data_IF_343776544374
#
_entry.id   IF_343776544374
#
_cell.length_a   1.000
_cell.length_b   1.000
_cell.length_c   1.000
_cell.angle_alpha   90.00
_cell.angle_beta   90.00
_cell.angle_gamma   90.00
#
_symmetry.space_group_name_H-M   'P 1'
#
loop_
_entity.id
_entity.type
_entity.pdbx_description
1 polymer ?
#
# COMPACT_ATOMS: atom_id res chain seq x y z
N UNK A 1 -18.20 1.84 -20.67
CA UNK A 1 -16.70 1.20 -20.86
C UNK A 1 -16.41 -0.06 -19.94
N UNK A 2 -15.87 -0.81 -20.19
CA UNK A 2 -15.80 -2.24 -19.38
C UNK A 2 -13.82 -2.24 -19.34
N UNK A 3 -13.87 -2.37 -17.57
CA UNK A 3 -12.07 -2.78 -17.43
C UNK A 3 -11.80 -4.12 -17.08
N UNK A 4 -10.78 -4.03 -17.46
CA UNK A 4 -9.58 -5.85 -16.64
C UNK A 4 -8.81 -5.20 -15.81
N UNK A 5 -9.02 -5.73 -14.78
CA UNK A 5 -7.78 -5.17 -13.66
C UNK A 5 -7.01 -7.06 -13.59
N UNK A 6 -5.69 -6.60 -13.83
CA UNK A 6 -4.68 -7.64 -13.41
C UNK A 6 -4.58 -7.32 -11.74
N UNK A 7 -4.22 -7.96 -10.59
CA UNK A 7 -4.30 -7.34 -9.33
C UNK A 7 -4.10 -9.28 -8.35
N UNK A 8 -2.59 -9.28 -7.50
CA UNK A 8 -2.94 -10.28 -6.89
C UNK A 8 -3.90 -10.78 -6.04
N UNK A 9 -4.95 -9.79 -5.70
CA UNK A 9 -6.65 -9.78 -5.13
C UNK A 9 -7.22 -10.64 -6.22
N UNK A 10 -8.68 -11.56 -5.97
CA UNK A 10 -8.24 -12.59 -4.41
C UNK A 10 -7.22 -13.31 -4.98
N UNK A 11 -6.63 -13.89 -4.16
CA UNK A 11 -6.95 -13.93 -2.43
C UNK A 11 -6.14 -13.08 -1.68
N UNK A 12 -5.17 -12.43 -2.12
CA UNK A 12 -4.73 -11.78 -0.93
C UNK A 12 -4.58 -10.12 -0.64
N UNK A 13 -5.97 -10.39 -0.10
CA UNK A 13 -5.83 -8.87 0.53
C UNK A 13 -4.65 -8.28 1.69
N UNK A 14 -3.43 -8.37 1.35
CA UNK A 14 -2.79 -7.90 2.06
C UNK A 14 -1.89 -6.80 1.13
N UNK A 15 -1.14 -5.86 1.25
CA UNK A 15 -0.32 -4.98 0.63
C UNK A 15 -0.79 -4.34 -0.35
N UNK A 16 0.02 -4.80 -1.68
CA UNK A 16 -1.02 -4.24 -2.90
C UNK A 16 -2.62 -4.80 -3.32
N UNK A 17 -2.50 -5.90 -2.61
CA UNK A 17 -3.67 -6.08 -3.08
C UNK A 17 -5.32 -6.11 -2.37
N UNK A 18 -4.72 -5.07 -0.82
CA UNK A 18 -5.71 -4.15 -0.23
C UNK A 18 -5.90 -2.75 -1.18
N UNK A 19 -5.19 -2.56 -1.73
CA UNK A 19 -5.66 -1.62 -2.74
C UNK A 19 -6.16 -1.38 -3.72
N UNK A 20 -6.07 -2.88 -4.20
CA UNK A 20 -6.71 -3.54 -5.78
C UNK A 20 -8.21 -3.74 -5.10
N UNK A 21 -8.44 -4.13 -3.78
CA UNK A 21 -10.03 -4.59 -3.60
C UNK A 21 -10.45 -3.46 -3.10
N UNK A 22 -10.14 -2.21 -2.43
CA UNK A 22 -10.80 -1.51 -2.23
C UNK A 22 -10.99 -0.17 -3.72
N UNK A 23 -10.20 -0.19 -4.48
CA UNK A 23 -10.21 1.07 -5.68
C UNK A 23 -10.86 -0.08 -6.98
N UNK A 24 -10.87 -1.80 -6.91
CA UNK A 24 -11.97 -1.54 -7.78
C UNK A 24 -13.20 -1.68 -7.21
N UNK A 25 -13.38 -1.84 -6.04
CA UNK A 25 -14.87 -1.64 -5.61
C UNK A 25 -15.55 -0.25 -5.56
N UNK A 26 -14.80 0.47 -5.55
CA UNK A 26 -14.93 1.87 -5.86
C UNK A 26 -15.23 2.60 -6.88
N UNK A 27 -14.12 2.34 -8.02
CA UNK A 27 -14.80 2.15 -9.40
C UNK A 27 -15.55 1.75 -10.10
N UNK A 28 -16.34 0.46 -9.37
CA UNK A 28 -17.70 -0.14 -9.99
C UNK A 28 -18.60 0.81 -8.80
N UNK A 29 -18.12 0.97 -7.84
CA UNK A 29 -19.84 2.17 -7.23
C UNK A 29 -20.05 3.14 -7.56
N UNK A 30 -19.40 3.85 -8.05
CA UNK A 30 -19.12 5.57 -8.19
C UNK A 30 -19.51 5.32 -9.74
N UNK A 31 -19.79 3.79 -10.53
CA UNK A 31 -20.23 3.96 -11.92
C UNK A 31 -19.04 4.57 -12.88
N UNK A 32 -17.67 4.62 -13.10
CA UNK A 32 -17.04 4.63 -13.91
C UNK A 32 -17.26 3.81 -15.02
N UNK A 33 -16.85 2.55 -14.59
CA UNK A 33 -17.60 1.31 -15.65
C UNK A 33 -18.59 0.65 -15.51
N UNK A 34 -19.36 0.60 -16.33
CA UNK A 34 -19.97 -0.66 -16.34
C UNK A 34 -19.83 -2.02 -15.82
N UNK A 35 -18.95 -2.65 -15.77
CA UNK A 35 -18.07 -3.88 -15.30
C UNK A 35 -16.78 -4.23 -14.92
N UNK A 36 -16.39 -4.60 -14.15
CA UNK A 36 -14.95 -4.88 -13.98
C UNK A 36 -14.71 -6.11 -13.46
N UNK A 37 -13.72 -6.66 -14.48
CA UNK A 37 -12.83 -8.07 -14.24
C UNK A 37 -11.90 -7.87 -13.47
N UNK A 38 -12.03 -8.70 -12.08
CA UNK A 38 -10.56 -8.80 -11.89
C UNK A 38 -9.98 -10.22 -12.44
N UNK A 39 -9.12 -10.11 -12.80
CA UNK A 39 -8.37 -11.22 -13.36
C UNK A 39 -7.57 -11.24 -12.20
N UNK A 40 -7.34 -12.83 -11.90
CA UNK A 40 -6.21 -13.08 -10.88
C UNK A 40 -6.12 -14.26 -10.58
N UNK A 41 -5.17 -14.79 -9.16
CA UNK A 41 -4.70 -15.92 -9.20
C UNK A 41 -6.13 -17.09 -8.77
N UNK A 42 -5.71 -18.37 -9.08
CA UNK A 42 -7.03 -19.62 -9.21
C UNK A 42 -7.35 -19.67 -7.84
N UNK A 43 -6.28 -19.54 -6.67
CA UNK A 43 -6.29 -20.25 -4.81
C UNK A 43 -7.75 -19.78 -4.42
N UNK A 44 -7.91 -20.02 -3.76
CA UNK A 44 -8.73 -19.73 -2.24
C UNK A 44 -9.98 -19.00 -2.41
N UNK A 45 -10.82 -18.77 -1.41
CA UNK A 45 -12.06 -18.79 -1.64
C UNK A 45 -12.85 -17.62 -2.60
N UNK A 46 -14.05 -17.67 -3.34
CA UNK A 46 -14.47 -16.72 -3.69
C UNK A 46 -14.90 -15.24 -2.82
N UNK A 47 -14.31 -14.25 -2.98
CA UNK A 47 -14.90 -12.87 -2.44
C UNK A 47 -15.16 -11.94 -3.00
N UNK A 48 -15.51 -12.21 -4.30
CA UNK A 48 -16.13 -11.02 -5.15
C UNK A 48 -17.44 -11.31 -4.96
N UNK A 49 -18.34 -10.60 -4.77
CA UNK A 49 -20.35 -10.51 -5.03
C UNK A 49 -20.18 -9.42 -4.89
N UNK A 50 -20.06 -8.77 -5.41
CA UNK A 50 -20.80 -6.97 -5.30
C UNK A 50 -21.38 -6.60 -6.93
N UNK A 51 -21.92 -6.17 -6.50
CA UNK A 51 -22.95 -5.00 -8.14
C UNK A 51 -21.60 -4.72 -8.65
N UNK A 52 -21.17 -5.31 -10.14
CA UNK A 52 -20.75 -4.60 -10.83
C UNK A 52 -19.08 -4.97 -11.10
N UNK A 53 -18.85 -6.23 -10.07
CA UNK A 53 -17.37 -6.80 -10.01
C UNK A 53 -17.54 -7.95 -10.19
N UNK A 54 -16.95 -8.27 -10.92
CA UNK A 54 -16.87 -10.10 -11.85
C UNK A 54 -15.43 -10.63 -11.05
N UNK A 55 -15.32 -11.57 -10.98
CA UNK A 55 -13.76 -12.57 -11.02
C UNK A 55 -13.34 -13.39 -12.05
N UNK A 56 -12.44 -13.01 -12.39
CA UNK A 56 -11.56 -13.61 -13.84
C UNK A 56 -10.56 -14.50 -12.63
N UNK A 57 -10.44 -15.78 -12.31
CA UNK A 57 -9.62 -16.41 -12.40
C UNK A 57 -8.56 -17.59 -13.14
N UNK A 58 -7.58 -17.13 -13.13
CA UNK A 58 -6.88 -17.45 -14.71
C UNK A 58 -5.57 -18.31 -14.01
N UNK A 59 -4.70 -17.49 -13.62
CA UNK A 59 -3.43 -17.79 -13.50
C UNK A 59 -2.78 -18.37 -11.97
N UNK A 60 -1.89 -19.90 -12.26
CA UNK A 60 -1.44 -20.75 -11.12
C UNK A 60 -0.24 -19.69 -10.49
N UNK A 61 0.05 -19.45 -9.01
CA UNK A 61 0.66 -19.12 -8.22
C UNK A 61 2.51 -19.60 -8.90
N UNK A 62 3.22 -19.15 -8.92
CA UNK A 62 4.92 -19.68 -9.27
C UNK A 62 5.23 -20.29 -10.76
N UNK A 63 3.83 -20.67 -11.55
CA UNK A 63 4.17 -21.51 -12.46
C UNK A 63 4.55 -20.88 -14.19
N UNK A 64 5.44 -21.55 -14.61
CA UNK A 64 5.98 -20.96 -15.49
C UNK A 64 4.85 -20.51 -16.76
N UNK A 65 4.01 -21.15 -16.79
CA UNK A 65 2.99 -20.96 -18.11
C UNK A 65 1.89 -19.75 -17.67
N UNK A 66 2.38 -19.13 -16.75
CA UNK A 66 1.15 -17.96 -16.35
C UNK A 66 0.67 -16.89 -17.37
N UNK A 67 1.64 -16.56 -18.04
CA UNK A 67 2.04 -15.52 -19.34
C UNK A 67 0.49 -15.57 -20.02
N UNK A 68 0.41 -17.06 -20.67
CA UNK A 68 -0.49 -17.21 -21.38
C UNK A 68 -2.09 -17.25 -21.09
N UNK A 69 -1.50 -17.98 -19.55
CA UNK A 69 -3.39 -18.17 -19.32
C UNK A 69 -4.05 -16.60 -18.88
N UNK A 70 -2.77 -15.65 -18.56
CA UNK A 70 -3.33 -14.28 -18.25
C UNK A 70 -4.02 -13.39 -19.61
N UNK A 71 -3.09 -13.71 -20.57
CA UNK A 71 -3.31 -13.36 -21.82
C UNK A 71 -4.72 -13.86 -22.27
N UNK A 72 -5.01 -14.86 -22.46
CA UNK A 72 -5.97 -15.50 -22.83
C UNK A 72 -7.28 -15.19 -21.71
N UNK A 73 -7.48 -14.93 -20.37
CA UNK A 73 -8.29 -14.68 -19.26
C UNK A 73 -8.37 -12.80 -20.33
N UNK A 74 -7.53 -12.29 -20.17
CA UNK A 74 -7.59 -10.84 -20.25
C UNK A 74 -8.34 -10.65 -22.08
N UNK A 75 -8.08 -11.40 -23.26
CA UNK A 75 -8.48 -11.42 -24.05
C UNK A 75 -10.48 -12.00 -24.17
N UNK A 76 -10.52 -12.80 -23.37
CA UNK A 76 -12.02 -13.24 -22.49
C UNK A 76 -12.32 -12.37 -21.82
N UNK A 77 -12.29 -11.25 -21.31
CA UNK A 77 -12.66 -10.25 -20.52
C UNK A 77 -12.99 -9.19 -21.78
N UNK A 78 -12.70 -9.31 -22.36
CA UNK A 78 -13.56 -8.45 -23.74
C UNK A 78 -13.19 -6.84 -23.30
N UNK A 79 -12.52 -6.29 -22.27
CA UNK A 79 -12.36 -4.95 -21.38
C UNK A 79 -11.79 -4.01 -22.61
N UNK A 80 -12.55 -2.68 -22.64
CA UNK A 80 -12.00 -1.57 -23.15
C UNK A 80 -10.84 -0.64 -22.41
N UNK A 81 -10.25 -0.81 -21.21
CA UNK A 81 -9.02 -0.96 -21.10
C UNK A 81 -8.51 -1.40 -19.73
N UNK A 82 -7.31 -2.05 -19.55
CA UNK A 82 -6.56 -2.84 -18.80
C UNK A 82 -6.24 -1.62 -17.70
N UNK A 83 -5.98 -2.43 -16.36
CA UNK A 83 -5.04 -1.72 -15.13
C UNK A 83 -4.72 -2.60 -14.34
N UNK A 84 -3.45 -2.56 -14.30
CA UNK A 84 -2.33 -3.83 -14.11
C UNK A 84 -2.03 -3.03 -12.26
N UNK A 85 -2.33 -3.35 -11.43
CA UNK A 85 -1.91 -2.98 -9.91
C UNK A 85 -0.51 -4.55 -9.69
N UNK A 86 0.54 -3.53 -9.98
CA UNK A 86 1.95 -4.05 -10.06
C UNK A 86 2.85 -4.41 -9.05
N UNK A 87 3.00 -5.53 -8.60
CA UNK A 87 4.28 -5.68 -7.70
C UNK A 87 4.59 -6.86 -8.12
N UNK A 88 6.17 -6.61 -7.93
CA UNK A 88 7.42 -7.91 -8.23
C UNK A 88 6.97 -9.31 -8.24
N UNK A 89 6.18 -9.21 -6.41
CA UNK A 89 5.69 -10.78 -6.04
C UNK A 89 4.45 -11.08 -6.51
N UNK A 90 3.71 -10.23 -7.43
CA UNK A 90 2.40 -10.92 -7.26
C UNK A 90 1.86 -11.76 -8.29
N UNK A 91 3.10 -12.38 -8.93
CA UNK A 91 3.10 -13.79 -9.63
C UNK A 91 3.73 -14.84 -9.35
N UNK A 92 4.12 -14.90 -8.09
CA UNK A 92 5.18 -15.76 -7.63
C UNK A 92 6.93 -15.66 -6.90
N UNK A 93 7.50 -16.49 -6.15
CA UNK A 93 8.77 -16.45 -5.63
C UNK A 93 9.71 -16.11 -6.93
N UNK A 94 9.26 -17.28 -7.84
CA UNK A 94 9.61 -16.96 -9.35
C UNK A 94 10.60 -16.45 -10.23
N UNK A 95 11.41 -15.99 -10.16
CA UNK A 95 12.09 -15.23 -11.63
C UNK A 95 11.42 -15.48 -12.94
N UNK A 96 11.28 -16.87 -13.19
CA UNK A 96 9.83 -17.34 -14.68
C UNK A 96 9.11 -17.12 -14.46
N UNK A 97 7.99 -16.92 -13.64
CA UNK A 97 7.07 -16.55 -13.32
C UNK A 97 6.42 -14.92 -13.53
N UNK A 98 7.85 -14.09 -13.04
CA UNK A 98 7.90 -12.69 -12.87
C UNK A 98 7.60 -12.52 -14.76
N UNK A 99 8.91 -13.07 -15.29
CA UNK A 99 8.91 -13.15 -16.90
C UNK A 99 8.06 -13.66 -17.79
N UNK A 100 7.35 -14.56 -17.50
CA UNK A 100 5.78 -15.02 -18.17
C UNK A 100 5.04 -14.04 -17.95
N UNK A 101 4.69 -13.86 -16.65
CA UNK A 101 3.97 -12.72 -16.48
C UNK A 101 4.05 -11.34 -17.45
N UNK A 102 5.01 -10.94 -17.44
CA UNK A 102 5.60 -9.46 -18.01
C UNK A 102 5.77 -10.31 -19.88
N UNK A 103 5.71 -11.30 -20.16
CA UNK A 103 5.32 -11.46 -21.49
C UNK A 103 3.88 -11.83 -21.99
N UNK A 104 3.15 -12.07 -21.15
CA UNK A 104 1.51 -12.23 -21.10
C UNK A 104 0.79 -10.89 -21.14
N UNK A 105 1.41 -10.11 -20.76
CA UNK A 105 1.13 -8.51 -20.41
C UNK A 105 1.76 -7.65 -21.51
N UNK A 106 2.77 -8.41 -22.08
CA UNK A 106 3.48 -7.63 -23.23
C UNK A 106 2.34 -7.91 -24.59
N UNK A 107 2.19 -9.16 -24.59
CA UNK A 107 1.43 -9.84 -25.75
C UNK A 107 -0.33 -9.14 -25.87
N UNK A 108 -0.02 -8.87 -24.50
CA UNK A 108 -1.78 -8.18 -23.78
C UNK A 108 -1.81 -6.44 -24.63
N UNK A 109 -0.48 -6.23 -24.78
CA UNK A 109 -0.27 -4.50 -24.64
C UNK A 109 -0.32 -4.13 -26.51
N UNK A 110 0.36 -5.65 -27.13
CA UNK A 110 -0.14 -5.84 -28.70
C UNK A 110 -0.88 -6.04 -29.05
N UNK A 111 -1.96 -4.87 -29.56
CA UNK A 111 -3.31 -4.70 -30.44
C UNK A 111 -4.49 -5.00 -29.67
N UNK A 112 -4.10 -4.61 -28.11
CA UNK A 112 -4.84 -4.68 -27.02
C UNK A 112 -5.98 -3.27 -26.91
N UNK A 113 -6.49 -3.22 -25.51
CA UNK A 113 -7.26 -1.87 -25.07
C UNK A 113 -5.88 -1.47 -24.64
N UNK A 114 -6.10 0.14 -24.69
CA UNK A 114 -4.66 1.16 -23.36
C UNK A 114 -4.71 0.01 -21.83
N UNK A 115 -3.31 0.12 -21.79
CA UNK A 115 -3.40 -0.32 -20.31
C UNK A 115 -2.51 0.85 -19.32
N UNK A 116 -2.99 1.02 -18.10
CA UNK A 116 -2.30 1.95 -17.22
C UNK A 116 -1.67 0.64 -16.05
N UNK A 117 -0.64 1.24 -15.31
CA UNK A 117 0.27 0.07 -14.89
C UNK A 117 0.41 0.98 -13.15
N UNK A 118 0.00 0.01 -12.06
CA UNK A 118 0.05 1.17 -11.04
C UNK A 118 1.54 0.53 -10.39
N UNK A 119 2.29 1.44 -10.02
CA UNK A 119 3.60 0.54 -9.33
C UNK A 119 3.73 0.94 -7.58
N UNK A 120 3.46 -0.31 -7.06
CA UNK A 120 3.43 0.43 -5.32
C UNK A 120 4.55 -0.71 -4.96
N UNK A 121 5.41 -1.14 -5.50
CA UNK A 121 6.45 -1.70 -4.56
C UNK A 121 7.87 -1.13 -4.79
N UNK A 122 7.94 -0.85 -3.37
CA UNK A 122 9.25 -0.16 -3.05
C UNK A 122 10.33 -0.10 -3.90
N UNK A 123 11.21 -1.68 -3.91
CA UNK A 123 12.55 -1.92 -4.81
C UNK A 123 12.26 -1.56 -5.98
N UNK A 124 10.88 -1.50 -6.40
CA UNK A 124 11.00 -0.77 -8.38
C UNK A 124 11.60 0.55 -8.61
N UNK A 125 11.08 1.40 -7.15
CA UNK A 125 11.21 2.80 -7.29
C UNK A 125 12.39 2.79 -7.03
N UNK A 126 13.09 2.13 -5.95
CA UNK A 126 14.64 2.45 -5.30
C UNK A 126 15.58 1.88 -5.91
N UNK A 127 15.74 1.29 -7.11
CA UNK A 127 16.16 0.94 -8.40
C UNK A 127 16.66 2.28 -9.13
N UNK A 128 15.61 3.28 -9.18
CA UNK A 128 16.82 4.90 -9.36
C UNK A 128 16.98 5.56 -8.50
N UNK A 129 17.33 5.40 -7.32
CA UNK A 129 16.89 6.49 -6.18
C UNK A 129 18.16 6.08 -5.20
N UNK A 130 19.07 4.97 -5.68
CA UNK A 130 20.59 4.84 -4.66
C UNK A 130 20.30 3.86 -3.59
N UNK A 131 18.88 4.08 -3.19
CA UNK A 131 19.08 3.07 -1.80
C UNK A 131 19.72 1.31 -1.62
N UNK A 132 20.38 1.54 -0.69
CA UNK A 132 20.94 0.39 -0.97
C UNK A 132 19.77 -0.77 -0.32
N UNK A 133 18.89 -1.35 -0.67
CA UNK A 133 17.77 -2.39 0.02
C UNK A 133 18.44 -3.50 -0.09
N UNK A 134 19.96 -3.79 0.34
CA UNK A 134 20.63 -4.85 0.48
C UNK A 134 20.22 -5.64 -1.18
N UNK A 135 19.99 -5.12 -2.26
CA UNK A 135 19.95 -5.69 -3.39
C UNK A 135 21.41 -5.07 -3.90
N UNK A 136 22.24 -5.93 -4.80
CA UNK A 136 23.22 -6.29 -5.39
C UNK A 136 23.34 -5.13 -6.51
N UNK A 137 24.79 -4.25 -6.64
CA UNK A 137 24.02 -3.75 -8.36
C UNK A 137 23.75 -4.30 -9.42
N UNK A 138 23.85 -5.55 -9.77
CA UNK A 138 23.27 -6.32 -10.28
C UNK A 138 21.96 -6.70 -10.58
N UNK A 139 21.44 -6.68 -9.37
CA UNK A 139 19.84 -6.82 -8.58
C UNK A 139 19.44 -5.31 -9.10
N UNK A 140 20.07 -4.31 -9.05
CA UNK A 140 19.49 -3.31 -9.36
C UNK A 140 19.36 -2.69 -10.67
N UNK A 141 20.22 -3.04 -11.55
CA UNK A 141 20.36 -3.00 -13.00
C UNK A 141 19.33 -4.22 -13.72
N UNK A 142 19.01 -5.27 -12.96
CA UNK A 142 17.64 -6.02 -13.48
C UNK A 142 16.62 -5.21 -13.12
N UNK A 143 16.45 -5.04 -12.16
CA UNK A 143 15.27 -3.51 -11.94
C UNK A 143 15.33 -2.89 -12.76
N UNK A 144 15.71 -2.36 -13.10
CA UNK A 144 15.64 -1.08 -13.62
C UNK A 144 14.95 -1.20 -15.26
N UNK A 145 15.99 -2.34 -15.82
CA UNK A 145 15.23 -3.32 -16.99
C UNK A 145 13.95 -3.45 -17.23
N UNK A 146 13.18 -3.64 -15.93
CA UNK A 146 12.14 -4.62 -15.53
C UNK A 146 11.03 -3.26 -15.74
N UNK A 147 11.46 -2.05 -14.94
CA UNK A 147 10.59 -0.93 -15.04
C UNK A 147 10.36 -0.06 -16.37
N UNK A 148 11.73 0.03 -17.04
CA UNK A 148 11.95 0.17 -18.43
C UNK A 148 10.77 -0.80 -19.38
N UNK A 149 10.75 -1.82 -18.97
CA UNK A 149 10.17 -2.73 -19.70
C UNK A 149 8.72 -2.26 -19.67
N UNK A 150 8.13 -3.09 -18.22
CA UNK A 150 6.59 -2.38 -17.49
C UNK A 150 6.17 -0.80 -18.38
N UNK A 151 7.05 -0.22 -18.31
CA UNK A 151 6.67 1.51 -18.72
C UNK A 151 6.70 1.91 -20.10
N UNK A 152 6.67 0.72 -20.99
CA UNK A 152 6.89 0.47 -22.31
C UNK A 152 4.90 0.21 -22.79
N UNK A 153 4.80 -0.72 -21.79
CA UNK A 153 3.44 -1.40 -21.82
C UNK A 153 2.23 -0.41 -21.57
N UNK A 154 2.09 1.02 -20.99
CA UNK A 154 1.41 1.70 -20.93
C UNK A 154 1.07 2.72 -20.11
N UNK A 155 0.36 3.43 -19.55
CA UNK A 155 0.24 4.90 -18.74
C UNK A 155 1.33 4.21 -17.16
N UNK A 156 2.30 4.86 -16.98
CA UNK A 156 2.35 4.70 -15.47
C UNK A 156 2.31 5.24 -14.04
N UNK A 157 1.28 5.11 -13.32
CA UNK A 157 0.50 5.49 -11.89
C UNK A 157 1.57 5.28 -11.08
N UNK A 158 2.12 5.97 -10.32
CA UNK A 158 2.77 5.90 -8.84
C UNK A 158 1.97 6.94 -7.97
N UNK A 159 2.37 6.11 -6.37
CA UNK A 159 1.40 7.03 -5.44
C UNK A 159 2.40 7.86 -4.49
N UNK A 160 3.43 8.91 -5.40
CA UNK A 160 4.01 9.42 -4.49
C UNK A 160 4.46 10.44 -5.58
N UNK A 161 4.65 11.45 -5.93
CA UNK A 161 4.90 12.70 -6.45
C UNK A 161 6.39 12.64 -6.81
N UNK A 162 7.38 12.61 -5.72
CA UNK A 162 8.18 11.97 -5.96
C UNK A 162 9.22 11.43 -6.94
N UNK A 163 8.29 10.05 -7.06
CA UNK A 163 8.49 8.61 -7.85
C UNK A 163 7.93 9.31 -9.08
N UNK A 164 6.85 9.94 -9.36
CA UNK A 164 6.86 10.26 -10.75
C UNK A 164 7.86 11.26 -11.27
N UNK A 165 8.06 11.82 -10.83
CA UNK A 165 9.37 12.73 -11.01
C UNK A 165 10.76 11.58 -11.39
N UNK A 166 10.85 11.16 -10.26
CA UNK A 166 12.40 10.45 -10.64
C UNK A 166 11.92 9.44 -12.04
N UNK A 167 11.18 8.87 -12.26
CA UNK A 167 10.48 7.70 -12.89
C UNK A 167 10.55 8.29 -14.50
N UNK A 168 10.09 9.61 -14.75
CA UNK A 168 10.02 10.50 -15.86
C UNK A 168 11.63 10.87 -16.06
N UNK A 169 12.29 11.59 -15.19
CA UNK A 169 13.85 11.27 -15.62
C UNK A 169 14.27 10.19 -15.94
N UNK A 170 14.25 9.32 -15.18
CA UNK A 170 14.73 8.13 -15.28
C UNK A 170 14.69 7.34 -16.71
N UNK A 171 13.21 7.49 -16.97
CA UNK A 171 12.82 7.15 -18.43
C UNK A 171 13.12 8.04 -19.43
N UNK A 172 13.74 9.39 -19.40
CA UNK A 172 13.87 10.09 -20.62
C UNK A 172 12.88 10.50 -21.23
N UNK A 173 11.19 10.74 -20.72
CA UNK A 173 9.97 11.00 -21.04
C UNK A 173 9.23 10.06 -20.63
N UNK A 174 7.79 9.89 -20.97
CA UNK A 174 7.41 8.30 -20.66
C UNK A 174 5.41 9.39 -20.24
N UNK A 175 4.85 8.09 -20.07
CA UNK A 175 3.63 8.82 -19.72
C UNK A 175 3.54 8.47 -17.75
N UNK A 176 4.27 8.89 -17.44
CA UNK A 176 4.11 9.10 -15.68
C UNK A 176 3.35 9.73 -15.29
N UNK A 177 1.95 9.28 -14.08
CA UNK A 177 1.28 10.16 -13.54
C UNK A 177 1.19 9.52 -12.35
N UNK A 178 1.37 10.59 -11.30
CA UNK A 178 0.84 10.56 -10.45
C UNK A 178 -0.55 10.58 -9.84
N UNK A 179 -1.00 9.76 -8.78
CA UNK A 179 -2.23 9.53 -8.37
C UNK A 179 -2.01 9.09 -6.88
N UNK A 180 -1.93 9.87 -5.87
CA UNK A 180 -1.49 9.62 -4.33
C UNK A 180 -2.16 8.11 -3.38
N UNK A 181 -2.26 7.87 -2.69
CA UNK A 181 -2.77 6.41 -2.20
C UNK A 181 -4.04 6.52 -1.66
N UNK A 182 -4.13 7.71 -1.00
CA UNK A 182 -5.22 8.57 -0.49
C UNK A 182 -5.85 7.29 0.50
N UNK A 183 -7.21 7.50 1.04
CA UNK A 183 -7.97 6.71 2.02
C UNK A 183 -9.14 5.67 1.51
N UNK A 184 -8.94 4.05 2.60
CA UNK A 184 -9.58 3.48 1.86
C UNK A 184 -11.01 3.24 3.00
N UNK A 185 -11.05 4.34 3.52
CA UNK A 185 -12.53 4.45 4.31
C UNK A 185 -12.81 6.46 4.43
N UNK A 186 -13.52 6.31 4.31
CA UNK A 186 -14.16 7.65 4.28
C UNK A 186 -13.76 8.30 5.92
N UNK A 187 -13.06 9.54 6.24
CA UNK A 187 -12.93 10.06 6.99
C UNK A 187 -14.19 10.28 8.34
N UNK A 188 -13.53 9.87 9.53
CA UNK A 188 -14.30 9.45 10.70
C UNK A 188 -13.90 9.73 12.06
N UNK A 189 -14.47 10.80 13.07
CA UNK A 189 -13.51 11.12 14.51
C UNK A 189 -14.05 9.64 15.37
N UNK A 190 -13.17 8.47 15.53
CA UNK A 190 -12.70 7.91 16.26
C UNK A 190 -13.26 8.36 17.63
N UNK A 191 -13.94 7.88 18.51
CA UNK A 191 -13.86 8.15 20.14
C UNK A 191 -12.26 8.14 20.56
N UNK A 192 -12.11 8.31 21.64
CA UNK A 192 -10.75 7.83 22.60
C UNK A 192 -10.64 6.94 23.30
N UNK A 193 -10.47 6.76 23.10
CA UNK A 193 -10.42 4.75 23.92
C UNK A 193 -10.24 5.61 25.47
N UNK A 194 -10.37 4.62 26.23
CA UNK A 194 -10.71 5.01 28.16
C UNK A 194 -8.89 4.70 28.12
N UNK A 195 -8.37 3.99 27.79
CA UNK A 195 -7.05 3.19 27.87
C UNK A 195 -5.90 3.72 26.66
N UNK A 196 -4.71 4.26 27.25
CA UNK A 196 -3.75 4.60 26.53
C UNK A 196 -2.87 3.37 25.72
N UNK A 197 -3.51 2.98 24.19
CA UNK A 197 -3.15 1.87 23.79
C UNK A 197 -1.75 2.67 22.03
N UNK A 198 -1.09 1.62 22.38
CA UNK A 198 -0.19 2.04 21.13
C UNK A 198 -0.65 0.86 20.37
N UNK A 199 -0.68 1.16 18.85
CA UNK A 199 -1.18 0.34 17.81
C UNK A 199 0.09 0.24 16.67
N UNK A 200 0.49 -0.66 16.43
CA UNK A 200 1.43 -1.36 15.10
C UNK A 200 0.26 -1.91 14.31
N UNK A 201 0.05 -1.88 13.12
CA UNK A 201 -0.77 -2.56 12.13
C UNK A 201 -0.20 -2.27 10.26
N UNK A 202 -0.28 -3.53 9.90
CA UNK A 202 0.15 -4.07 8.86
C UNK A 202 1.16 -5.24 8.66
N UNK A 203 1.78 -5.68 7.72
CA UNK A 203 2.80 -6.68 7.45
C UNK A 203 3.76 -6.92 8.80
N UNK A 204 4.13 -7.99 8.82
CA UNK A 204 5.12 -8.04 10.33
C UNK A 204 6.62 -8.52 9.46
N UNK A 205 7.62 -7.91 8.74
CA UNK A 205 8.88 -7.47 8.29
C UNK A 205 9.78 -6.48 9.01
N UNK A 206 11.34 -7.40 8.79
CA UNK A 206 12.48 -6.69 9.13
C UNK A 206 12.35 -4.96 9.02
N UNK A 207 11.84 -4.88 7.46
CA UNK A 207 11.92 -3.41 7.50
C UNK A 207 11.09 -2.74 8.36
N UNK A 208 9.93 -2.93 9.08
CA UNK A 208 8.98 -2.76 9.74
C UNK A 208 9.08 -2.15 11.26
N UNK A 209 10.21 -2.33 11.37
CA UNK A 209 10.81 -2.36 12.73
C UNK A 209 10.33 -2.89 14.05
N UNK A 210 9.83 -3.39 14.24
CA UNK A 210 8.77 -4.53 15.56
C UNK A 210 10.39 -4.59 16.22
N UNK A 211 11.69 -4.74 16.21
CA UNK A 211 12.86 -4.57 17.21
C UNK A 211 12.43 -3.10 17.80
N UNK A 212 12.60 -2.38 17.63
CA UNK A 212 12.78 -0.84 17.80
C UNK A 212 11.74 -0.92 18.63
N UNK A 213 10.80 -1.10 18.21
CA UNK A 213 9.09 -0.61 18.91
C UNK A 213 8.96 -1.09 20.25
N UNK A 214 9.34 -2.90 20.33
CA UNK A 214 9.75 -3.21 21.50
C UNK A 214 10.27 -2.93 22.25
N UNK A 215 11.67 -2.50 22.15
CA UNK A 215 12.31 -1.97 23.06
C UNK A 215 11.36 -0.69 23.16
N UNK A 216 11.45 0.17 22.73
CA UNK A 216 10.59 1.92 22.89
C UNK A 216 9.30 1.10 23.80
N UNK A 217 8.83 0.69 23.63
CA UNK A 217 7.59 0.12 24.52
C UNK A 217 8.04 -0.66 25.94
N UNK A 218 8.75 -1.12 26.14
CA UNK A 218 9.45 -1.88 27.42
C UNK A 218 9.88 -0.54 27.82
N UNK A 219 10.67 0.74 27.30
CA UNK A 219 10.56 1.98 28.20
C UNK A 219 9.15 2.82 28.81
N UNK A 220 8.80 3.01 27.57
CA UNK A 220 7.79 3.36 27.70
C UNK A 220 6.54 3.18 28.94
N UNK A 221 6.70 1.50 28.98
CA UNK A 221 5.50 0.99 30.08
C UNK A 221 6.30 1.25 31.99
N UNK A 222 7.75 1.51 31.70
CA UNK A 222 8.57 1.84 32.82
C UNK A 222 7.85 3.19 33.30
N UNK A 223 7.87 4.17 32.75
CA UNK A 223 6.86 5.00 32.96
C UNK A 223 5.55 4.98 32.96
N UNK A 224 4.95 4.43 32.27
CA UNK A 224 3.39 4.40 32.07
C UNK A 224 2.94 2.44 32.10
N UNK A 225 2.88 2.51 33.61
CA UNK A 225 2.59 0.63 33.49
C UNK A 225 1.37 -0.17 33.02
N UNK A 226 0.22 1.41 33.21
CA UNK A 226 -1.15 1.16 32.09
C UNK A 226 -1.46 0.86 30.60
N UNK A 227 0.07 1.32 29.69
CA UNK A 227 0.11 1.50 28.49
C UNK A 227 -0.10 -0.03 27.94
N UNK A 228 -0.46 -0.25 26.51
CA UNK A 228 -0.85 -1.23 25.72
C UNK A 228 -0.03 -1.12 24.62
N UNK A 229 0.64 -2.05 24.21
CA UNK A 229 0.63 -2.39 22.58
C UNK A 229 0.19 -3.33 21.89
N UNK A 230 -0.64 -3.00 20.95
CA UNK A 230 -1.12 -4.54 20.19
C UNK A 230 -0.34 -4.05 18.46
N UNK A 231 0.06 -5.59 18.26
CA UNK A 231 0.71 -5.42 16.86
C UNK A 231 -0.20 -6.66 16.26
N UNK A 232 -0.97 -6.03 15.26
CA UNK A 232 -1.90 -6.31 14.66
C UNK A 232 -1.79 -6.45 12.85
N UNK A 233 -1.20 -7.71 12.38
CA UNK A 233 -0.79 -7.96 11.27
C UNK A 233 -0.25 -9.71 10.98
N UNK A 234 -0.70 -9.95 9.94
CA UNK A 234 -0.28 -11.17 9.45
C UNK A 234 1.81 -10.79 9.02
N UNK A 235 2.17 -11.91 8.94
CA UNK A 235 3.89 -12.05 8.50
C UNK A 235 4.11 -11.96 7.30
N UNK A 236 4.89 -11.35 6.73
CA UNK A 236 5.79 -11.05 5.58
C UNK A 236 5.44 -12.00 4.57
N UNK A 237 5.11 -12.48 3.53
CA UNK A 237 5.40 -14.11 2.92
C UNK A 237 7.36 -14.55 2.66
N UNK A 238 7.70 -13.10 2.53
CA UNK A 238 9.24 -13.20 2.23
C UNK A 238 10.06 -13.49 3.28
N UNK A 239 9.47 -13.05 4.95
CA UNK A 239 10.20 -13.58 6.19
C UNK A 239 9.31 -14.37 7.11
N UNK A 240 8.79 -15.75 6.24
CA UNK A 240 7.95 -16.06 7.08
C UNK A 240 7.91 -16.71 8.93
N UNK A 241 9.34 -16.21 9.38
CA UNK A 241 9.68 -17.13 10.81
C UNK A 241 10.22 -16.00 11.33
N UNK A 242 10.05 -14.74 10.82
CA UNK A 242 10.80 -13.30 10.96
C UNK A 242 9.26 -13.04 12.42
N UNK A 243 8.18 -13.13 12.30
CA UNK A 243 6.74 -12.55 13.09
C UNK A 243 6.98 -13.71 14.35
N UNK A 244 7.00 -15.14 14.20
CA UNK A 244 7.12 -16.09 15.10
C UNK A 244 8.32 -16.00 15.93
N UNK A 245 9.62 -15.90 15.52
CA UNK A 245 10.23 -15.18 16.56
C UNK A 245 10.56 -14.32 17.03
N UNK A 246 9.88 -12.83 16.95
CA UNK A 246 9.59 -11.77 17.70
C UNK A 246 8.61 -12.07 18.96
N UNK A 247 6.96 -12.63 18.41
CA UNK A 247 6.27 -13.09 19.33
C UNK A 247 6.56 -13.95 20.47
N UNK A 248 7.74 -14.83 20.44
CA UNK A 248 7.89 -15.87 21.59
C UNK A 248 9.40 -15.05 21.72
N UNK A 249 10.11 -13.83 21.46
CA UNK A 249 11.12 -13.17 22.21
C UNK A 249 10.21 -12.18 23.28
N UNK A 250 8.90 -11.94 22.68
CA UNK A 250 8.03 -10.98 23.79
C UNK A 250 7.18 -11.29 24.04
N UNK A 251 6.96 -13.16 23.92
CA UNK A 251 6.04 -13.78 24.78
C UNK A 251 5.69 -13.50 26.29
N UNK A 252 6.63 -12.63 27.39
CA UNK A 252 6.87 -12.14 28.34
C UNK A 252 7.09 -10.81 28.71
N UNK A 253 7.02 -9.86 27.39
CA UNK A 253 6.58 -8.80 27.38
C UNK A 253 5.44 -8.16 28.18
N UNK A 254 5.61 -7.68 29.30
CA UNK A 254 4.27 -7.03 29.60
C UNK A 254 3.70 -6.25 28.95
N UNK A 255 2.04 -6.51 28.74
CA UNK A 255 1.16 -5.57 28.24
C UNK A 255 1.45 -5.14 26.66
N UNK A 256 2.36 -6.17 26.12
CA UNK A 256 2.25 -6.43 24.62
C UNK A 256 1.19 -7.71 23.72
N UNK A 257 0.09 -7.16 22.59
CA UNK A 257 -0.72 -8.31 22.46
C UNK A 257 -0.43 -8.71 21.37
N UNK A 258 -0.44 -9.62 20.85
CA UNK A 258 -0.38 -10.00 19.33
C UNK A 258 -1.70 -10.49 18.94
N UNK A 259 -2.26 -9.78 18.16
CA UNK A 259 -4.02 -9.91 17.52
C UNK A 259 -4.10 -10.54 16.06
N UNK A 260 -2.55 -10.69 15.64
CA UNK A 260 -2.34 -11.44 14.65
C UNK A 260 -3.38 -10.77 13.02
N UNK A 261 -3.11 -11.63 11.71
CA UNK A 261 -4.00 -11.28 10.72
C UNK A 261 -5.56 -10.37 11.36
N UNK A 262 -5.56 -9.48 10.70
CA UNK A 262 -6.83 -8.73 11.13
C UNK A 262 -7.35 -8.48 9.79
N UNK A 263 -9.00 -8.95 9.69
CA UNK A 263 -9.99 -8.94 8.82
C UNK A 263 -10.33 -7.76 8.74
N UNK A 264 -10.93 -7.27 7.25
CA UNK A 264 -11.05 -6.15 6.84
C UNK A 264 -12.15 -5.13 7.76
N UNK A 265 -13.18 -6.01 8.06
CA UNK A 265 -14.23 -5.64 8.93
C UNK A 265 -14.10 -5.44 9.98
N UNK A 266 -12.88 -6.34 10.70
CA UNK A 266 -12.39 -5.97 12.05
C UNK A 266 -11.52 -4.61 12.42
N UNK A 267 -10.60 -4.01 11.07
CA UNK A 267 -9.60 -3.04 10.87
C UNK A 267 -10.24 -2.06 11.86
N UNK A 268 -11.30 -1.43 11.19
CA UNK A 268 -11.68 -0.28 11.75
C UNK A 268 -12.16 -0.03 13.40
N UNK A 269 -12.34 -1.29 13.79
CA UNK A 269 -12.62 -1.52 15.68
C UNK A 269 -10.93 -1.63 15.94
N UNK A 270 -10.47 -2.38 15.33
CA UNK A 270 -8.65 -2.35 16.18
C UNK A 270 -8.13 -1.01 15.98
N UNK A 271 -8.28 0.18 15.12
CA UNK A 271 -7.78 1.66 15.29
C UNK A 271 -8.76 2.33 16.36
N UNK A 272 -9.92 1.45 16.62
CA UNK A 272 -11.16 2.18 17.56
C UNK A 272 -10.35 1.81 19.14
N UNK A 273 -9.54 1.07 19.49
CA UNK A 273 -9.14 0.56 20.57
C UNK A 273 -7.87 0.80 20.62
N UNK A 274 -7.44 2.12 19.90
CA UNK A 274 -5.89 2.31 20.06
C UNK A 274 -6.02 4.31 19.93
N UNK A 275 -5.04 4.97 21.02
CA UNK A 275 -5.01 5.87 21.23
C UNK A 275 -3.91 6.67 20.51
N UNK A 276 -2.72 6.11 19.65
CA UNK A 276 -1.84 6.45 18.86
C UNK A 276 -1.26 5.11 17.61
N UNK A 277 -1.09 5.39 16.59
CA UNK A 277 -0.74 4.73 15.81
C UNK A 277 0.81 4.87 15.80
N UNK A 278 1.88 3.67 15.10
CA UNK A 278 3.24 3.58 15.14
C UNK A 278 3.45 3.30 14.11
N UNK A 279 4.17 4.04 13.38
CA UNK A 279 5.17 3.14 12.10
C UNK A 279 6.55 3.23 12.59
N UNK A 280 7.20 2.57 13.32
CA UNK A 280 8.57 2.79 13.62
C UNK A 280 9.47 1.79 12.22
N UNK A 281 9.40 2.08 11.00
CA UNK A 281 10.14 1.75 9.97
C UNK A 281 11.28 2.02 10.22
N UNK A 282 12.41 1.17 9.60
CA UNK A 282 13.70 1.17 9.37
C UNK A 282 13.75 1.65 7.70
N UNK A 283 12.31 1.03 6.77
CA UNK A 283 12.86 1.69 5.46
C UNK A 283 11.17 1.75 4.82
N UNK A 284 11.11 2.40 3.98
CA UNK A 284 10.16 2.65 3.60
C UNK A 284 10.34 3.49 1.94
N UNK A 285 9.96 2.93 1.16
CA UNK A 285 10.02 3.69 -0.38
C UNK A 285 8.67 3.78 -1.10
N UNK A 286 7.54 3.72 -0.35
CA UNK A 286 6.48 4.37 -0.68
C UNK A 286 5.33 4.64 0.47
N UNK A 287 4.21 5.33 -0.34
CA UNK A 287 3.57 5.62 0.59
C UNK A 287 2.88 4.16 1.75
N UNK A 288 2.28 4.97 2.70
CA UNK A 288 1.94 3.78 3.72
C UNK A 288 0.52 3.96 3.88
N UNK A 289 -0.51 2.89 3.94
CA UNK A 289 -2.06 2.56 4.34
C UNK A 289 -2.20 3.26 5.27
N UNK A 290 -1.29 2.59 5.89
CA UNK A 290 -1.56 2.70 7.60
C UNK A 290 -1.88 4.28 8.08
N UNK A 291 -0.47 5.19 7.68
CA UNK A 291 -0.53 6.72 7.67
C UNK A 291 -2.19 7.23 7.42
N UNK A 292 -2.69 6.76 5.65
CA UNK A 292 -3.98 7.50 5.77
C UNK A 292 -4.99 6.96 6.54
N UNK A 293 -4.71 5.81 6.95
CA UNK A 293 -6.20 5.28 7.64
C UNK A 293 -6.03 6.23 9.01
N UNK A 294 -5.18 5.83 9.91
CA UNK A 294 -4.65 6.94 10.95
C UNK A 294 -5.51 8.22 11.15
N UNK A 295 -5.06 8.60 9.78
CA UNK A 295 -5.27 10.10 9.78
C UNK A 295 -7.01 9.92 9.55
N UNK A 296 -7.40 9.20 8.66
CA UNK A 296 -9.05 9.43 8.29
C UNK A 296 -9.92 8.98 9.54
N UNK A 297 -9.29 7.85 10.43
CA UNK A 297 -9.70 7.84 11.44
C UNK A 297 -9.46 8.74 12.74
N UNK A 298 -8.71 9.92 12.71
CA UNK A 298 -8.42 10.63 13.76
C UNK A 298 -7.38 10.38 14.74
N UNK A 299 -6.55 9.37 14.27
CA UNK A 299 -5.54 8.63 15.13
C UNK A 299 -3.85 9.52 14.95
N UNK A 300 -4.20 10.18 16.18
CA UNK A 300 -2.37 10.05 16.12
C UNK A 300 -1.36 9.53 15.61
N UNK A 301 -0.59 10.05 14.93
CA UNK A 301 0.39 9.18 14.50
C UNK A 301 1.92 9.31 15.01
N UNK A 302 2.77 8.65 15.38
CA UNK A 302 4.18 8.44 15.46
C UNK A 302 5.04 7.75 14.45
N UNK A 303 5.41 8.26 13.87
CA UNK A 303 6.63 7.46 12.69
C UNK A 303 7.82 7.84 12.65
N UNK A 304 8.48 6.77 11.96
CA UNK A 304 10.01 6.93 11.80
C UNK A 304 10.48 8.12 10.55
N UNK A 305 11.03 9.01 10.61
CA UNK A 305 11.49 10.07 9.82
C UNK A 305 11.99 9.22 8.14
N UNK A 306 11.16 8.24 7.63
CA UNK A 306 11.74 8.01 6.44
C UNK A 306 11.54 9.00 5.09
N UNK A 307 12.08 9.08 4.01
CA UNK A 307 12.02 10.29 2.62
C UNK A 307 10.62 10.08 2.27
N UNK A 308 10.05 8.76 1.83
CA UNK A 308 8.75 8.28 1.42
C UNK A 308 7.53 8.64 2.09
N UNK A 309 7.73 8.22 3.78
CA UNK A 309 6.47 9.12 4.41
C UNK A 309 6.72 10.15 4.59
N UNK A 310 7.44 11.04 4.86
CA UNK A 310 7.56 12.27 5.20
C UNK A 310 6.62 13.02 3.63
N UNK A 311 7.07 12.62 2.82
CA UNK A 311 6.58 12.50 1.44
C UNK A 311 5.03 12.77 1.30
N UNK A 312 4.55 11.13 1.78
CA UNK A 312 3.65 11.28 2.07
C UNK A 312 2.48 11.95 2.38
N UNK A 313 2.80 12.19 4.09
CA UNK A 313 2.22 13.01 4.74
C UNK A 313 2.29 14.63 4.34
N UNK A 314 3.60 15.26 3.88
CA UNK A 314 3.87 16.69 3.33
C UNK A 314 2.23 16.69 2.17
N UNK A 315 2.74 15.75 1.26
CA UNK A 315 1.61 15.83 -0.08
C UNK A 315 0.04 15.61 0.36
N UNK A 316 -0.35 14.54 1.62
CA UNK A 316 -1.39 14.62 2.10
C UNK A 316 -1.99 16.00 2.62
N UNK A 317 -0.68 16.71 3.60
CA UNK A 317 -0.96 17.41 4.27
C UNK A 317 -0.94 16.85 5.86
N UNK A 318 -0.71 16.32 5.95
CA UNK A 318 -1.11 15.29 7.38
C UNK A 318 0.11 15.85 8.43
N UNK A 319 0.25 16.10 9.95
CA UNK A 319 0.79 16.00 10.61
C UNK A 319 1.18 14.98 10.94
N UNK A 320 2.15 14.37 11.42
CA UNK A 320 3.19 13.23 12.28
C UNK A 320 4.37 13.87 13.50
N UNK A 321 3.88 13.32 14.35
CA UNK A 321 5.05 13.04 15.08
C UNK A 321 6.57 11.98 15.03
N UNK A 322 7.83 12.98 14.56
CA UNK A 322 8.51 12.36 13.66
C UNK A 322 9.94 11.94 14.51
N UNK A 323 10.49 10.78 14.59
CA UNK A 323 11.30 10.26 15.46
C UNK A 323 12.42 9.77 14.41
N UNK A 324 13.65 9.63 14.58
CA UNK A 324 15.00 8.48 14.01
C UNK A 324 14.56 7.49 13.55
N UNK A 325 14.86 6.66 12.48
CA UNK A 325 14.74 6.04 12.44
C UNK A 325 15.62 4.81 12.95
N UNK A 326 14.92 3.34 14.08
CA UNK A 326 15.93 2.81 14.84
C UNK A 326 15.97 3.30 15.95
N UNK A 327 15.80 4.23 16.57
CA UNK A 327 15.75 5.01 17.73
C UNK A 327 14.82 5.04 18.59
N UNK A 328 15.06 3.74 19.68
CA UNK A 328 14.19 3.61 20.73
C UNK A 328 13.70 4.32 21.83
N UNK A 329 14.88 4.95 22.16
CA UNK A 329 14.82 5.94 23.01
C UNK A 329 13.46 7.19 22.71
N UNK A 330 14.34 7.47 21.16
CA UNK A 330 13.16 9.35 20.71
C UNK A 330 11.57 8.47 20.14
N UNK A 331 11.39 7.37 20.35
CA UNK A 331 10.39 6.67 19.89
C UNK A 331 9.84 6.17 21.29
N UNK A 332 10.15 6.19 22.27
CA UNK A 332 9.75 5.79 23.67
C UNK A 332 9.15 6.97 23.88
N UNK A 333 9.89 8.48 24.09
CA UNK A 333 9.90 9.69 24.57
C UNK A 333 8.51 10.48 23.25
N UNK A 334 8.42 9.62 21.93
CA UNK A 334 7.58 10.71 21.74
C UNK A 334 6.32 10.03 22.18
N UNK A 335 6.30 8.43 21.83
CA UNK A 335 4.64 7.44 22.01
C UNK A 335 4.35 8.00 23.87
N UNK A 336 5.59 8.64 24.84
CA UNK A 336 5.07 8.75 25.94
C UNK A 336 4.23 10.39 25.65
N UNK A 337 4.77 11.40 25.41
CA UNK A 337 4.55 12.59 24.87
C UNK A 337 2.87 12.79 24.18
N UNK A 338 2.54 11.85 22.78
CA UNK A 338 1.49 11.47 23.12
C UNK A 338 0.66 11.28 23.55
N UNK A 339 0.80 10.15 24.50
CA UNK A 339 -0.33 9.71 25.53
C UNK A 339 -0.24 10.44 26.30
N UNK A 340 0.73 11.42 26.83
CA UNK A 340 0.27 12.08 27.69
C UNK A 340 -0.43 13.70 27.82
N UNK A 341 -0.34 13.94 26.37
CA UNK A 341 -0.77 15.55 26.16
C UNK A 341 -2.17 14.70 25.13
N UNK A 342 -3.61 15.05 25.92
CA UNK A 342 -4.55 15.40 25.28
C UNK A 342 -4.83 16.34 24.41
N UNK A 343 -3.84 17.69 24.37
CA UNK A 343 -4.14 18.67 23.49
C UNK A 343 -3.34 18.52 22.44
N UNK A 344 -2.13 17.47 22.22
CA UNK A 344 -1.75 17.37 20.65
C UNK A 344 -2.40 16.36 20.49
N UNK A 345 -3.25 15.17 21.12
CA UNK A 345 -4.06 14.07 20.21
C UNK A 345 -5.32 15.01 19.81
N UNK A 346 -5.87 15.94 19.95
CA UNK A 346 -6.45 16.27 19.50
C UNK A 346 -6.70 17.65 18.56
N UNK A 347 -5.29 18.08 18.26
CA UNK A 347 -4.74 18.78 17.73
C UNK A 347 -4.33 18.22 16.46
N UNK A 348 -3.75 16.99 16.49
CA UNK A 348 -3.49 16.14 15.40
C UNK A 348 -4.51 15.54 14.85
N UNK A 349 -5.52 15.00 15.72
CA UNK A 349 -6.53 14.77 15.23
C UNK A 349 -7.44 15.63 14.17
N UNK A 350 -8.07 16.72 14.48
CA UNK A 350 -9.05 17.75 14.07
C UNK A 350 -7.72 18.56 12.51
N UNK A 351 -6.72 18.46 12.68
CA UNK A 351 -5.62 18.70 11.60
C UNK A 351 -6.04 17.46 10.47
N UNK A 352 -5.36 16.30 10.92
CA UNK A 352 -5.68 15.31 9.82
C UNK A 352 -6.84 14.57 9.43
N UNK A 353 -7.82 14.46 9.99
CA UNK A 353 -9.21 14.32 9.79
C UNK A 353 -9.62 15.70 8.35
N UNK A 354 -9.17 16.87 8.54
CA UNK A 354 -9.45 17.98 7.83
C UNK A 354 -9.01 17.64 6.28
N UNK A 355 -7.33 17.65 6.10
CA UNK A 355 -6.33 17.48 5.46
C UNK A 355 -6.49 15.97 4.05
N UNK A 356 -6.94 14.85 5.46
CA UNK A 356 -6.78 13.84 4.83
C UNK A 356 -8.39 13.71 3.66
N UNK A 357 -9.35 14.33 4.00
CA UNK A 357 -10.60 14.46 3.27
C UNK A 357 -10.72 14.71 1.98
N UNK A 358 -9.36 15.20 1.78
CA UNK A 358 -9.06 15.72 0.03
C UNK A 358 -8.50 14.28 -0.82
N UNK A 359 -8.31 13.66 0.34
CA UNK A 359 -8.00 12.17 -0.49
C UNK A 359 -8.64 10.91 -0.31
N UNK A 360 -9.92 11.28 -0.50
CA UNK A 360 -10.59 9.92 -0.16
C UNK A 360 -10.57 9.09 -1.19
N UNK A 361 -11.25 7.86 -1.10
CA UNK A 361 -11.52 6.89 -1.84
C UNK A 361 -11.96 7.19 -3.12
N UNK A 362 -12.99 8.40 -3.06
CA UNK A 362 -13.47 8.33 -4.20
C UNK A 362 -13.19 9.78 -5.19
N UNK A 363 -12.47 10.57 -4.43
CA UNK A 363 -11.07 11.35 -5.29
C UNK A 363 -10.15 11.01 -5.98
N UNK A 364 -9.57 9.63 -5.21
CA UNK A 364 -8.68 8.80 -5.72
C UNK A 364 -9.37 7.76 -7.15
N UNK A 365 -10.54 7.27 -6.91
CA UNK A 365 -11.15 6.10 -7.78
C UNK A 365 -11.38 7.14 -9.09
N UNK A 366 -11.93 8.73 -8.92
CA UNK A 366 -12.43 9.64 -9.92
C UNK A 366 -11.31 9.89 -10.43
N UNK A 367 -9.81 10.12 -10.11
CA UNK A 367 -9.03 10.11 -10.65
C UNK A 367 -8.24 9.18 -11.32
N UNK A 368 -8.68 7.78 -11.35
CA UNK A 368 -8.28 6.71 -11.71
C UNK A 368 -9.41 6.03 -12.80
N UNK A 369 -10.71 6.81 -12.51
CA UNK A 369 -11.94 6.42 -13.45
C UNK A 369 -11.21 7.30 -14.99
N UNK A 370 -10.86 8.72 -14.95
CA UNK A 370 -10.01 9.66 -15.67
C UNK A 370 -9.21 9.08 -16.68
N UNK A 371 -8.04 8.63 -15.29
CA UNK A 371 -7.00 8.28 -15.97
C UNK A 371 -7.33 7.04 -17.31
N UNK A 372 -7.98 5.73 -16.83
CA UNK A 372 -8.06 4.43 -17.70
C UNK A 372 -9.09 5.15 -18.87
N UNK A 373 -10.16 6.18 -18.90
CA UNK A 373 -10.96 6.55 -19.39
C UNK A 373 -10.33 7.38 -20.82
N UNK A 374 -9.16 7.85 -20.38
CA UNK A 374 -8.16 8.77 -21.49
C UNK A 374 -6.69 8.00 -21.51
N UNK A 375 -6.60 6.76 -21.09
CA UNK A 375 -4.74 6.05 -21.64
C UNK A 375 -4.63 6.07 -22.78
N UNK A 376 -5.63 5.74 -23.63
CA UNK A 376 -4.94 6.20 -25.47
C UNK A 376 -4.83 7.60 -25.87
N UNK A 377 -5.15 8.17 -25.13
CA UNK A 377 -4.69 9.90 -25.61
C UNK A 377 -3.51 9.98 -25.19
N UNK A 378 -2.73 10.69 -26.08
CA UNK A 378 -1.80 11.52 -26.19
C UNK A 378 -1.26 12.43 -25.25
N UNK A 379 -2.40 13.07 -24.67
CA UNK A 379 -2.75 14.39 -23.68
C UNK A 379 -2.84 13.96 -22.01
N UNK A 380 -2.69 12.03 -21.86
CA UNK A 380 -3.42 12.16 -20.48
C UNK A 380 -2.81 12.14 -19.02
N UNK A 381 -1.46 13.13 -19.92
CA UNK A 381 -1.13 13.58 -17.94
C UNK A 381 -1.54 15.09 -17.88
N UNK A 382 -2.28 15.70 -18.83
CA UNK A 382 -3.18 17.04 -18.20
C UNK A 382 -4.83 16.64 -18.07
N UNK A 383 -5.24 15.29 -18.21
CA UNK A 383 -6.31 15.12 -17.76
C UNK A 383 -6.31 14.62 -16.46
N UNK A 384 -5.49 14.34 -15.84
CA UNK A 384 -5.46 13.68 -14.37
C UNK A 384 -5.40 15.32 -13.44
N UNK A 385 -6.22 14.99 -12.50
CA UNK A 385 -6.01 16.63 -11.88
C UNK A 385 -4.84 16.69 -10.72
N UNK A 386 -4.89 17.36 -10.81
CA UNK A 386 -3.21 18.55 -9.36
C UNK A 386 -4.12 18.17 -8.44
N UNK A 387 -3.14 17.57 -7.63
CA UNK A 387 -3.61 17.12 -6.18
C UNK A 387 -2.84 18.68 -5.61
N UNK A 388 -3.13 19.44 -4.87
CA UNK A 388 -3.43 20.53 -4.24
C UNK A 388 -2.01 20.30 -2.83
#
# INVERSE_FOLDING_TARGET
MDLAVVTPFPPRLTGIGQYGYHLCQALARFGFFRRVVVVTERAGPTVLSRHGVEECRSWPYGHPALGLRLLGALRRARADAVWVNFGLSMFGPSPAALLSGLMGLTAAALGGPPMTITLHEPGIIGAFQGGEFGVSSAGQAVLRLIVRWVARLGVVAVPLRSQAEGLRRALGGGRVVYIPHGTFDPPEALPEPPAPGVLFFGSIAPYKGLPTLLAAFERLRAANPSAVLEIAGAGHPRFPEYGSALRLLARNAPGVRWSGPVPEAGVRETFGRSTVVVLPYQAALGASSVLYRAAAWGRPVVASELPAIRAAAAEAGLQVNWVPAGDSPALAEALDAVLGRPDLREAQRRHNLQAVGSFSLEAVAAAYGRLLQTAGRQDVQCLVPEWG
#
